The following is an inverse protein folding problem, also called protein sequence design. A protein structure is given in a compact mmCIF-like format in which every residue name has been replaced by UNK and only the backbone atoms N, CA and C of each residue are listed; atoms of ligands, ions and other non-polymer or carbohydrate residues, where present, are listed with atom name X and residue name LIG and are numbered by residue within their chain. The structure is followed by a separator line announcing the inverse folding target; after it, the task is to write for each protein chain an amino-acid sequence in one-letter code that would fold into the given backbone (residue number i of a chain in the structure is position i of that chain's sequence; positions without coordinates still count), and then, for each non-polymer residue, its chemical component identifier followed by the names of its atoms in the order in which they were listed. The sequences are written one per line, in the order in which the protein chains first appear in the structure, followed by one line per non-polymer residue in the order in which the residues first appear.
data_IF_812656410458
#
_entry.id   IF_812656410458
#
_cell.length_a   1.000
_cell.length_b   1.000
_cell.length_c   1.000
_cell.angle_alpha   90.00
_cell.angle_beta   90.00
_cell.angle_gamma   90.00
#
_symmetry.space_group_name_H-M   'P 1'
#
loop_
_entity.id
_entity.type
_entity.pdbx_description
1 polymer ?
#
# COMPACT_ATOMS: atom_id res chain seq x y z
N UNK A 1 7.68 7.71 20.92
CA UNK A 1 8.02 8.56 21.32
C UNK A 1 7.78 9.76 20.26
N UNK A 2 7.09 11.00 21.05
CA UNK A 2 7.09 12.26 20.16
C UNK A 2 8.61 12.73 19.95
N UNK A 3 8.78 13.63 18.80
CA UNK A 3 9.69 13.91 18.54
C UNK A 3 9.30 15.43 19.02
N UNK A 4 9.95 16.41 19.45
CA UNK A 4 10.39 17.94 20.06
C UNK A 4 10.08 18.60 19.14
N UNK A 5 9.51 19.24 18.98
CA UNK A 5 8.88 20.33 17.84
C UNK A 5 10.07 20.77 17.40
N UNK A 6 11.03 21.26 18.19
CA UNK A 6 12.62 21.50 17.23
C UNK A 6 13.15 21.13 16.05
N UNK A 7 12.74 19.51 16.75
CA UNK A 7 13.50 18.52 15.57
C UNK A 7 12.96 18.19 13.95
N UNK A 8 10.99 18.76 14.30
CA UNK A 8 10.34 18.45 13.53
C UNK A 8 10.46 20.47 12.21
N UNK A 9 10.59 21.15 13.20
CA UNK A 9 10.79 22.48 12.39
C UNK A 9 11.80 22.37 11.22
N UNK A 10 13.52 21.80 12.16
CA UNK A 10 14.73 21.63 11.46
C UNK A 10 14.30 20.67 10.14
N UNK A 11 13.30 19.90 10.26
CA UNK A 11 13.48 18.68 9.45
C UNK A 11 12.26 19.40 8.05
N UNK A 12 11.43 20.32 8.57
CA UNK A 12 10.98 21.24 7.24
C UNK A 12 11.70 22.32 6.68
N UNK A 13 12.44 22.79 7.73
CA UNK A 13 13.45 24.01 6.92
C UNK A 13 14.46 22.83 5.67
N UNK A 14 14.85 21.91 6.45
CA UNK A 14 15.51 21.21 5.43
C UNK A 14 15.30 20.72 4.50
N UNK A 15 13.87 20.63 4.47
CA UNK A 15 12.89 19.98 3.34
C UNK A 15 13.03 21.09 2.16
N UNK A 16 12.28 22.29 2.91
CA UNK A 16 12.49 23.81 2.09
C UNK A 16 13.38 24.10 1.22
N UNK A 17 14.42 23.83 1.67
CA UNK A 17 15.96 24.32 1.29
C UNK A 17 16.32 23.04 0.11
N UNK A 18 15.87 21.84 0.05
CA UNK A 18 15.97 20.68 -0.54
C UNK A 18 15.20 20.69 -1.45
N UNK A 19 13.92 21.49 -1.35
CA UNK A 19 12.76 21.95 -2.65
C UNK A 19 13.12 22.81 -3.63
N UNK A 20 13.79 23.67 -2.97
CA UNK A 20 14.19 25.13 -3.40
C UNK A 20 15.47 24.79 -4.25
N UNK A 21 16.26 23.86 -4.11
CA UNK A 21 17.69 23.64 -4.81
C UNK A 21 17.56 22.59 -6.40
N UNK A 22 15.81 22.10 -6.73
CA UNK A 22 15.58 21.32 -7.42
C UNK A 22 15.57 22.61 -8.64
N UNK A 23 15.72 22.11 -9.52
CA UNK A 23 15.48 23.03 -10.91
C UNK A 23 14.00 23.29 -11.29
N UNK A 24 13.40 24.39 -11.75
CA UNK A 24 11.82 24.22 -11.78
C UNK A 24 11.21 23.70 -13.09
N UNK A 25 12.27 23.22 -14.15
CA UNK A 25 11.93 22.46 -15.32
C UNK A 25 11.93 21.24 -15.02
N UNK A 26 12.50 20.55 -13.62
CA UNK A 26 12.15 19.50 -13.19
C UNK A 26 11.19 18.96 -12.70
N UNK A 27 10.99 17.51 -12.48
CA UNK A 27 9.42 17.04 -11.72
C UNK A 27 9.64 16.64 -10.82
N UNK A 28 9.75 16.83 -9.72
CA UNK A 28 9.74 17.03 -8.23
C UNK A 28 8.55 15.81 -7.69
N UNK A 29 9.15 14.61 -7.81
CA UNK A 29 7.89 13.54 -6.20
C UNK A 29 9.10 13.32 -5.27
N UNK A 30 7.96 13.87 -3.85
CA UNK A 30 8.44 13.95 -2.72
C UNK A 30 7.49 12.54 -2.25
N UNK A 31 8.41 11.41 -1.92
CA UNK A 31 8.23 10.13 -0.83
C UNK A 31 8.17 9.84 0.48
N UNK A 32 7.55 9.74 1.27
CA UNK A 32 8.18 9.63 2.50
C UNK A 32 6.59 9.55 3.82
N UNK A 33 6.90 8.91 5.05
CA UNK A 33 6.06 8.82 5.98
C UNK A 33 6.08 10.72 7.00
N UNK A 34 5.39 11.45 6.28
CA UNK A 34 5.32 13.05 7.10
C UNK A 34 4.69 12.64 8.85
N UNK A 35 4.11 11.73 9.10
CA UNK A 35 3.16 11.55 10.29
C UNK A 35 2.24 12.35 10.22
N UNK A 36 1.81 13.37 8.97
CA UNK A 36 0.59 14.03 9.06
C UNK A 36 -0.50 13.24 8.77
N UNK A 37 -1.36 13.59 9.42
CA UNK A 37 -2.51 12.99 9.26
C UNK A 37 -3.45 14.30 8.95
N UNK A 38 -4.82 13.98 8.69
CA UNK A 38 -6.38 14.67 8.88
C UNK A 38 -6.41 15.40 7.60
N UNK A 39 -5.24 15.54 6.40
CA UNK A 39 -5.31 16.38 5.50
C UNK A 39 -6.60 16.29 4.28
N UNK A 40 -7.42 17.14 4.80
CA UNK A 40 -9.20 16.65 4.02
C UNK A 40 -10.08 18.17 3.75
N UNK A 41 -9.36 19.23 4.33
CA UNK A 41 -9.62 20.49 4.05
C UNK A 41 -10.01 21.25 2.89
N UNK A 42 -10.24 20.42 1.19
CA UNK A 42 -9.88 20.58 0.27
C UNK A 42 -10.47 22.17 -0.07
N UNK A 43 -11.20 22.80 0.31
CA UNK A 43 -12.00 24.32 0.28
C UNK A 43 -10.84 24.70 0.55
N UNK A 44 -10.04 25.05 1.70
CA UNK A 44 -8.97 25.82 1.93
C UNK A 44 -7.74 25.34 1.75
N UNK A 45 -7.46 24.11 0.93
CA UNK A 45 -6.18 23.60 0.22
C UNK A 45 -6.24 23.37 -0.67
N UNK A 46 -6.72 24.43 -1.93
CA UNK A 46 -7.19 24.26 -3.61
C UNK A 46 -5.76 23.74 -4.07
N UNK A 47 -5.97 22.86 -4.84
CA UNK A 47 -4.49 22.45 -5.42
C UNK A 47 -3.77 21.82 -4.75
N UNK A 48 -3.72 21.97 -4.05
CA UNK A 48 -2.67 21.29 -2.77
C UNK A 48 -2.83 19.75 -2.43
N UNK A 49 -4.17 20.06 -2.28
CA UNK A 49 -4.93 18.65 -1.81
C UNK A 49 -6.75 18.51 -2.89
N UNK A 50 -6.45 17.01 -3.12
CA UNK A 50 -7.77 16.50 -4.18
C UNK A 50 -8.91 16.26 -3.05
N UNK A 51 -9.78 15.90 -3.61
CA UNK A 51 -11.08 15.81 -3.15
C UNK A 51 -12.10 14.76 -2.00
N UNK A 52 -10.25 13.90 -2.08
CA UNK A 52 -10.44 12.65 -1.30
C UNK A 52 -9.96 12.74 -0.14
N UNK A 53 -9.29 13.55 0.34
CA UNK A 53 -8.80 14.02 1.95
C UNK A 53 -9.43 13.50 3.15
N UNK A 54 -8.73 13.11 4.02
CA UNK A 54 -9.79 12.46 5.30
C UNK A 54 -9.13 12.59 6.84
N UNK A 55 -10.07 12.76 7.30
CA UNK A 55 -9.68 12.90 8.82
C UNK A 55 -9.33 14.86 9.45
N UNK A 56 -8.76 15.13 10.36
CA UNK A 56 -8.86 16.34 11.17
C UNK A 56 -7.23 16.50 11.37
N UNK A 57 -6.48 17.64 10.35
CA UNK A 57 -5.45 17.91 10.55
C UNK A 57 -4.46 17.72 11.74
N UNK A 58 -3.41 17.05 11.91
CA UNK A 58 -2.75 17.14 13.73
C UNK A 58 -1.92 18.32 13.22
N UNK A 59 -0.81 18.67 13.73
CA UNK A 59 0.41 20.15 13.76
C UNK A 59 0.98 19.38 12.76
N UNK A 60 1.56 17.90 12.36
CA UNK A 60 2.58 17.51 11.25
C UNK A 60 1.97 18.05 10.08
N UNK A 61 0.47 17.68 10.12
CA UNK A 61 -0.31 17.55 9.02
C UNK A 61 -0.57 19.25 8.25
N UNK A 62 -0.50 20.08 9.30
CA UNK A 62 -0.62 21.69 8.95
C UNK A 62 0.61 21.79 8.37
N UNK A 63 2.10 21.71 8.70
CA UNK A 63 2.92 22.14 8.46
C UNK A 63 3.36 21.48 6.94
N UNK A 64 2.46 20.15 6.68
CA UNK A 64 2.69 19.83 5.33
C UNK A 64 1.90 20.06 4.59
N UNK A 65 0.80 20.67 4.38
CA UNK A 65 0.10 21.66 3.77
C UNK A 65 0.39 22.96 3.70
N UNK A 66 1.01 23.30 4.41
CA UNK A 66 2.06 24.75 4.23
C UNK A 66 3.11 24.99 3.40
N UNK A 67 3.69 23.96 3.53
CA UNK A 67 5.17 23.51 2.74
C UNK A 67 4.82 23.26 1.20
N UNK A 68 3.71 22.55 1.29
CA UNK A 68 2.90 21.80 -0.11
C UNK A 68 2.64 22.82 -1.11
N UNK A 69 1.84 24.09 0.00
CA UNK A 69 1.25 25.21 -0.43
C UNK A 69 2.48 26.24 -1.40
N UNK A 70 3.57 25.97 -0.42
CA UNK A 70 4.69 26.71 -0.57
C UNK A 70 5.38 27.06 -2.28
N UNK A 71 5.04 25.54 -2.12
CA UNK A 71 6.14 25.02 -3.85
C UNK A 71 5.11 24.18 -4.78
N UNK A 72 3.65 24.94 -4.66
CA UNK A 72 2.97 24.07 -5.42
C UNK A 72 2.78 22.58 -5.98
N UNK A 73 2.87 21.90 -4.71
CA UNK A 73 2.96 20.72 -4.57
C UNK A 73 1.52 19.52 -4.01
N UNK A 74 0.93 19.01 -5.30
CA UNK A 74 -0.04 18.11 -4.86
C UNK A 74 0.46 17.05 -4.02
N UNK A 75 -0.65 16.49 -3.14
CA UNK A 75 -0.76 15.23 -2.16
C UNK A 75 -1.49 14.62 -3.13
N UNK A 76 -1.37 13.72 -3.53
CA UNK A 76 -1.25 12.84 -4.85
C UNK A 76 -1.96 11.58 -4.34
N UNK A 77 -2.61 11.32 -2.80
CA UNK A 77 -3.07 10.65 -2.76
C UNK A 77 -3.81 10.83 -1.70
N UNK A 78 -4.03 11.99 -2.17
CA UNK A 78 -5.47 12.59 -1.45
C UNK A 78 -6.62 13.21 -3.04
N UNK A 79 -6.22 13.01 -3.97
CA UNK A 79 -6.90 12.97 -5.10
C UNK A 79 -7.64 11.46 -6.09
N UNK A 80 -6.79 10.59 -4.90
CA UNK A 80 -7.57 9.24 -5.14
C UNK A 80 -8.67 8.93 -4.53
N UNK A 81 -10.09 8.45 -4.78
CA UNK A 81 -10.70 7.94 -4.48
C UNK A 81 -10.46 6.12 -4.08
N UNK A 82 -9.72 5.93 -3.14
CA UNK A 82 -9.55 4.85 -2.32
C UNK A 82 -10.77 4.53 -1.64
N UNK A 83 -11.32 3.30 -0.91
CA UNK A 83 -11.75 2.47 -0.30
C UNK A 83 -11.24 2.71 1.01
N UNK A 84 -12.20 3.15 2.16
CA UNK A 84 -11.58 3.39 3.64
C UNK A 84 -10.84 2.99 4.19
N UNK A 85 -10.58 1.34 3.78
CA UNK A 85 -9.86 0.71 4.20
C UNK A 85 -8.49 0.34 3.91
N UNK A 86 -8.18 0.70 2.42
CA UNK A 86 -7.40 1.31 1.77
C UNK A 86 -6.65 2.43 1.55
N UNK A 87 -7.20 3.45 2.66
CA UNK A 87 -6.95 5.07 2.89
C UNK A 87 -5.67 4.67 4.05
N UNK A 88 -5.85 4.05 4.99
CA UNK A 88 -5.22 3.73 6.60
C UNK A 88 -4.42 2.78 6.66
N UNK A 89 -3.13 2.89 6.88
CA UNK A 89 -2.13 2.28 7.14
C UNK A 89 -2.03 1.46 8.75
N UNK A 90 -2.47 2.51 9.35
CA UNK A 90 -2.62 1.71 11.02
C UNK A 90 -3.46 1.97 11.66
N UNK A 91 -4.34 1.40 12.83
CA UNK A 91 -5.28 1.80 13.55
C UNK A 91 -4.71 1.74 15.08
N UNK A 92 -4.90 2.79 15.61
CA UNK A 92 -4.87 2.84 17.11
C UNK A 92 -5.56 1.93 17.81
N UNK A 93 -4.76 1.36 18.90
CA UNK A 93 -5.12 -0.13 19.67
C UNK A 93 -6.22 0.44 20.46
N UNK A 94 -6.23 1.41 20.66
CA UNK A 94 -7.13 2.20 22.00
C UNK A 94 -8.23 2.65 21.98
N UNK A 95 -8.29 3.18 20.71
CA UNK A 95 -9.35 4.27 20.26
C UNK A 95 -10.06 4.05 19.08
N UNK A 96 -9.43 2.57 18.39
CA UNK A 96 -9.73 2.18 16.91
C UNK A 96 -10.01 3.47 15.85
N UNK A 97 -9.51 4.47 15.73
CA UNK A 97 -9.15 5.60 15.00
C UNK A 97 -8.05 4.60 13.60
N UNK A 98 -8.46 4.64 12.58
CA UNK A 98 -7.38 4.63 11.36
C UNK A 98 -6.91 6.02 11.21
N UNK A 99 -5.24 5.61 10.72
CA UNK A 99 -4.38 6.88 10.46
C UNK A 99 -3.74 6.13 9.20
N UNK A 100 -3.11 7.48 8.16
CA UNK A 100 -2.04 6.93 7.14
C UNK A 100 -0.76 6.99 7.63
N UNK A 101 0.04 6.40 7.87
CA UNK A 101 1.04 6.34 8.51
C UNK A 101 2.38 6.25 7.58
N UNK A 102 1.88 4.81 6.13
CA UNK A 102 2.99 4.14 5.95
C UNK A 102 3.16 4.64 4.42
N UNK A 103 4.68 5.33 4.34
CA UNK A 103 4.88 5.37 3.20
C UNK A 103 6.26 5.01 2.90
N UNK A 104 6.72 3.49 1.75
CA UNK A 104 7.78 3.15 1.62
C UNK A 104 9.48 3.50 1.94
N UNK A 105 9.84 2.89 2.43
CA UNK A 105 11.08 3.92 2.96
C UNK A 105 12.42 3.33 2.43
N UNK A 106 12.69 1.96 2.10
CA UNK A 106 13.94 1.65 1.63
C UNK A 106 14.01 1.24 -0.02
N UNK A 107 13.23 1.62 -0.42
CA UNK A 107 12.84 1.74 -1.84
C UNK A 107 13.59 2.58 -3.10
N UNK A 108 13.38 3.57 -2.25
CA UNK A 108 13.83 4.97 -2.89
C UNK A 108 15.16 5.17 -4.15
N UNK A 109 16.06 5.29 -3.31
CA UNK A 109 17.49 5.23 -3.08
C UNK A 109 17.67 4.88 -4.48
N UNK A 110 17.19 3.75 -4.61
CA UNK A 110 17.45 2.62 -5.82
C UNK A 110 16.76 2.21 -6.92
N UNK A 111 15.43 2.75 -6.69
CA UNK A 111 14.37 2.79 -7.68
C UNK A 111 14.79 4.31 -8.51
N UNK A 112 15.41 5.11 -7.89
CA UNK A 112 15.91 6.51 -8.72
C UNK A 112 17.13 6.42 -10.01
N UNK A 113 18.17 5.16 -9.00
CA UNK A 113 18.98 4.58 -9.82
C UNK A 113 18.91 3.88 -11.61
N UNK A 114 17.44 3.18 -11.10
CA UNK A 114 16.86 2.54 -12.33
C UNK A 114 15.98 3.21 -12.97
N UNK A 115 14.98 4.18 -12.45
CA UNK A 115 13.99 4.94 -13.27
C UNK A 115 15.10 5.61 -13.95
N UNK A 116 15.71 6.40 -14.02
CA UNK A 116 16.98 7.36 -14.37
C UNK A 116 17.27 6.08 -16.23
N UNK A 117 17.19 4.90 -15.97
CA UNK A 117 17.64 4.18 -16.99
C UNK A 117 16.46 3.93 -18.13
N UNK A 118 15.51 4.28 -17.65
CA UNK A 118 13.97 3.82 -18.17
C UNK A 118 13.29 5.50 -18.88
N UNK A 119 13.57 4.82 -20.06
CA UNK A 119 13.14 6.11 -21.27
C UNK A 119 11.41 6.12 -21.14
N UNK A 120 10.82 6.85 -20.60
CA UNK A 120 9.39 6.91 -20.78
C UNK A 120 8.95 7.78 -22.31
N UNK A 121 8.15 7.30 -22.77
CA UNK A 121 7.69 7.99 -24.16
C UNK A 121 8.05 7.24 -25.09
N UNK A 122 8.31 6.02 -25.50
CA UNK A 122 9.06 5.64 -26.33
C UNK A 122 8.22 4.99 -27.11
N UNK A 123 6.99 3.99 -26.66
CA UNK A 123 6.64 2.84 -26.66
C UNK A 123 5.14 2.54 -26.85
N UNK A 124 4.56 3.67 -26.13
CA UNK A 124 3.14 3.41 -25.22
C UNK A 124 3.01 3.84 -24.19
N UNK A 125 1.90 4.76 -23.55
CA UNK A 125 1.33 4.68 -22.20
C UNK A 125 1.31 3.35 -21.43
N UNK A 126 0.64 2.26 -21.88
CA UNK A 126 0.71 1.10 -21.51
C UNK A 126 1.93 0.22 -20.92
N UNK A 127 2.84 0.35 -22.32
CA UNK A 127 4.62 -0.18 -21.73
C UNK A 127 5.59 0.22 -20.99
N UNK A 128 5.42 1.53 -21.44
CA UNK A 128 6.06 2.45 -20.10
C UNK A 128 5.46 2.59 -18.73
N UNK A 129 4.17 2.11 -18.51
CA UNK A 129 3.78 1.54 -17.28
C UNK A 129 4.00 -0.03 -16.63
N UNK A 130 4.01 -0.37 -17.55
CA UNK A 130 4.74 -1.52 -17.06
C UNK A 130 6.04 -2.17 -17.37
N UNK A 131 6.74 -1.24 -17.62
CA UNK A 131 8.31 -0.96 -17.73
C UNK A 131 8.24 -0.37 -16.48
N UNK A 132 7.94 0.83 -15.50
CA UNK A 132 7.95 1.30 -14.71
C UNK A 132 7.85 -0.20 -13.54
N UNK A 133 6.52 -0.50 -13.24
CA UNK A 133 5.91 -1.21 -12.66
C UNK A 133 6.93 -2.56 -12.59
N UNK A 134 7.58 -2.98 -13.67
CA UNK A 134 8.86 -4.23 -13.62
C UNK A 134 9.86 -4.00 -13.05
N UNK A 135 9.91 -2.71 -13.00
CA UNK A 135 11.43 -2.17 -12.54
C UNK A 135 11.18 -1.72 -10.68
N UNK A 136 9.98 -1.14 -10.45
CA UNK A 136 9.72 -0.88 -8.92
C UNK A 136 9.44 -2.27 -8.35
N UNK A 137 8.89 -3.54 -8.95
CA UNK A 137 8.58 -4.80 -8.29
C UNK A 137 10.55 -5.53 -8.06
N UNK A 138 10.84 -5.57 -9.18
CA UNK A 138 12.40 -6.63 -9.12
C UNK A 138 13.05 -5.69 -8.09
N UNK A 139 13.33 -3.97 -8.11
CA UNK A 139 13.94 -3.67 -7.11
C UNK A 139 13.25 -4.29 -5.64
N UNK A 140 12.34 -4.24 -5.47
CA UNK A 140 11.23 -4.31 -4.19
C UNK A 140 11.93 -6.06 -3.65
N UNK A 141 11.55 -7.02 -4.86
CA UNK A 141 12.24 -7.97 -4.76
C UNK A 141 13.92 -8.29 -3.76
N UNK A 142 14.06 -7.59 -4.83
CA UNK A 142 15.84 -7.42 -4.71
C UNK A 142 16.66 -6.99 -3.14
N UNK A 143 15.83 -6.20 -2.77
CA UNK A 143 16.22 -5.10 -1.79
C UNK A 143 15.54 -5.50 -0.28
N UNK A 144 13.68 -5.47 -0.30
CA UNK A 144 13.21 -5.98 0.79
C UNK A 144 13.58 -7.67 0.61
N UNK A 145 14.39 -8.11 1.73
CA UNK A 145 14.18 -9.46 2.40
C UNK A 145 13.36 -10.00 1.54
N UNK A 146 13.31 -11.21 0.95
CA UNK A 146 11.94 -12.29 0.55
C UNK A 146 11.90 -12.22 2.14
N UNK A 147 10.25 -11.63 2.39
CA UNK A 147 9.60 -12.22 4.12
C UNK A 147 9.22 -13.15 3.67
N UNK A 148 10.28 -14.12 3.89
CA UNK A 148 10.48 -15.79 4.19
C UNK A 148 9.89 -16.18 5.34
N UNK A 149 8.10 -16.08 5.51
CA UNK A 149 7.25 -15.91 6.04
C UNK A 149 8.05 -17.11 7.25
N UNK A 150 8.36 -17.20 8.18
CA UNK A 150 8.94 -17.59 9.27
C UNK A 150 8.15 -19.12 9.38
N UNK A 151 6.89 -19.02 9.27
CA UNK A 151 5.91 -19.83 9.88
C UNK A 151 5.13 -20.29 8.06
N UNK A 152 5.14 -21.74 7.90
CA UNK A 152 4.29 -21.85 6.75
C UNK A 152 2.75 -21.89 6.83
N UNK A 153 2.36 -21.04 6.00
CA UNK A 153 0.79 -20.53 6.32
C UNK A 153 -0.14 -21.74 5.10
N UNK A 154 -1.20 -21.78 4.53
CA UNK A 154 -1.83 -22.86 4.17
C UNK A 154 -1.82 -21.66 2.57
N UNK A 155 -1.05 -20.42 2.57
CA UNK A 155 -0.79 -20.00 1.23
C UNK A 155 0.28 -20.03 0.78
N UNK A 156 1.65 -20.90 1.49
CA UNK A 156 2.95 -21.22 0.87
C UNK A 156 3.30 -22.15 0.18
N UNK A 157 1.70 -22.97 -0.32
CA UNK A 157 1.81 -23.68 -1.43
C UNK A 157 2.03 -23.22 -2.97
N UNK A 158 3.20 -22.86 -3.63
CA UNK A 158 3.28 -22.47 -5.05
C UNK A 158 1.94 -23.32 -5.54
N UNK A 159 0.45 -22.51 -5.75
CA UNK A 159 -0.44 -23.29 -6.08
C UNK A 159 -0.60 -22.80 -7.33
N UNK A 160 -0.20 -23.69 -8.56
CA UNK A 160 -0.21 -23.18 -9.80
C UNK A 160 -1.51 -23.09 -9.94
N UNK A 161 -2.68 -23.95 -9.56
CA UNK A 161 -4.23 -23.67 -9.90
C UNK A 161 -4.79 -22.46 -9.58
N UNK A 162 -4.03 -21.52 -8.03
CA UNK A 162 -4.51 -20.54 -7.67
C UNK A 162 -4.01 -19.38 -8.30
N UNK A 163 -3.04 -19.48 -9.11
CA UNK A 163 -2.19 -18.20 -9.76
C UNK A 163 -2.56 -18.75 -10.76
N UNK A 164 -2.87 -19.38 -11.60
CA UNK A 164 -3.66 -19.57 -12.97
C UNK A 164 -5.27 -19.05 -12.36
N UNK A 165 -5.85 -19.33 -11.83
CA UNK A 165 -7.26 -18.36 -11.57
C UNK A 165 -6.97 -16.99 -11.15
N UNK A 166 -6.16 -16.50 -10.20
CA UNK A 166 -5.51 -15.18 -10.69
C UNK A 166 -5.42 -14.10 -11.89
N UNK A 167 -4.73 -15.16 -12.41
CA UNK A 167 -4.19 -14.48 -14.13
C UNK A 167 -5.71 -14.33 -14.05
N UNK A 168 -6.65 -15.39 -14.56
CA UNK A 168 -7.64 -15.29 -15.33
C UNK A 168 -8.51 -14.27 -15.03
N UNK A 169 -8.77 -14.04 -13.32
CA UNK A 169 -9.05 -13.15 -12.85
C UNK A 169 -8.69 -11.68 -13.16
N UNK A 170 -7.18 -11.27 -13.15
CA UNK A 170 -6.68 -10.23 -14.03
C UNK A 170 -6.93 -10.01 -15.18
N UNK A 171 -7.36 -10.82 -16.29
CA UNK A 171 -7.47 -10.34 -17.59
C UNK A 171 -8.87 -10.15 -17.89
N UNK A 172 -10.18 -11.08 -16.86
CA UNK A 172 -11.68 -10.77 -17.14
C UNK A 172 -11.60 -9.45 -16.57
N UNK A 173 -10.90 -8.84 -15.17
CA UNK A 173 -11.18 -7.34 -15.00
C UNK A 173 -10.46 -6.44 -16.41
N UNK A 174 -9.54 -6.61 -17.07
CA UNK A 174 -8.77 -5.49 -17.92
C UNK A 174 -9.88 -5.66 -18.87
N UNK A 175 -10.34 -6.78 -19.30
CA UNK A 175 -11.39 -7.05 -20.69
C UNK A 175 -12.93 -5.78 -20.14
N UNK A 176 -13.11 -6.13 -18.70
CA UNK A 176 -13.76 -5.26 -18.02
C UNK A 176 -13.65 -4.07 -18.13
N UNK A 177 -13.29 -2.95 -17.81
CA UNK A 177 -11.97 -2.01 -17.86
C UNK A 177 -12.29 -1.04 -19.23
N UNK A 178 -12.28 -2.04 -20.59
CA UNK A 178 -11.87 -1.40 -22.07
C UNK A 178 -13.74 -1.05 -22.25
N UNK A 179 -14.79 -2.24 -21.41
CA UNK A 179 -15.94 -1.99 -21.84
C UNK A 179 -16.77 -2.63 -20.33
N UNK A 180 -17.03 -1.25 -19.70
CA UNK A 180 -17.38 -0.80 -17.99
C UNK A 180 -19.04 -1.30 -17.87
N UNK A 181 -19.40 -0.65 -19.22
CA UNK A 181 -21.04 -1.52 -19.68
C UNK A 181 -21.60 -2.03 -19.56
N UNK A 182 -20.57 -3.35 -20.18
CA UNK A 182 -20.80 -5.11 -20.67
C UNK A 182 -21.36 -5.66 -19.56
N UNK A 183 -22.89 -6.26 -19.27
CA UNK A 183 -23.33 -6.72 -18.49
C UNK A 183 -22.72 -8.07 -18.69
N UNK A 184 -22.42 -8.59 -19.45
CA UNK A 184 -21.38 -9.74 -20.07
C UNK A 184 -20.18 -10.06 -19.29
N UNK A 185 -19.27 -9.47 -19.47
CA UNK A 185 -17.89 -9.06 -18.95
C UNK A 185 -18.32 -9.30 -17.56
N UNK A 186 -18.96 -8.33 -16.66
CA UNK A 186 -19.31 -7.73 -15.56
C UNK A 186 -19.82 -9.19 -15.15
N UNK A 187 -20.43 -10.13 -15.82
CA UNK A 187 -20.83 -11.39 -15.03
C UNK A 187 -19.74 -12.58 -15.03
N UNK A 188 -19.30 -12.52 -16.22
CA UNK A 188 -17.96 -13.29 -16.79
C UNK A 188 -16.94 -13.77 -15.50
N UNK A 189 -16.53 -11.80 -15.16
CA UNK A 189 -15.65 -11.07 -14.08
C UNK A 189 -15.99 -11.90 -12.60
N UNK A 190 -17.09 -11.72 -12.85
CA UNK A 190 -18.01 -12.51 -11.15
C UNK A 190 -18.12 -13.31 -11.11
N UNK A 191 -18.37 -14.36 -12.22
CA UNK A 191 -17.89 -15.94 -11.80
C UNK A 191 -16.83 -16.37 -11.67
N UNK A 192 -15.89 -15.61 -12.28
CA UNK A 192 -14.08 -16.02 -12.30
C UNK A 192 -14.06 -15.62 -10.55
N UNK A 193 -14.47 -14.33 -10.23
CA UNK A 193 -14.01 -14.16 -8.77
C UNK A 193 -14.54 -14.68 -7.61
N UNK A 194 -15.79 -15.25 -7.87
CA UNK A 194 -16.55 -16.77 -7.04
C UNK A 194 -15.32 -17.68 -6.73
N UNK A 195 -15.46 -18.57 -8.33
CA UNK A 195 -14.10 -19.05 -8.27
C UNK A 195 -12.91 -19.15 -7.51
N UNK A 196 -12.45 -18.41 -7.99
CA UNK A 196 -10.96 -17.90 -7.06
C UNK A 196 -11.35 -17.77 -5.53
N UNK A 197 -12.38 -17.22 -4.91
CA UNK A 197 -13.06 -17.10 -3.54
C UNK A 197 -12.95 -18.66 -3.21
N UNK A 198 -13.82 -19.49 -3.46
CA UNK A 198 -14.10 -20.59 -3.19
C UNK A 198 -12.95 -21.05 -3.16
N UNK A 199 -11.98 -21.49 -3.92
CA UNK A 199 -10.84 -22.61 -4.05
C UNK A 199 -9.81 -21.69 -2.89
N UNK A 200 -10.16 -20.34 -2.58
CA UNK A 200 -9.09 -20.21 -1.61
C UNK A 200 -9.66 -20.44 -0.20
N UNK A 201 -10.76 -20.82 0.33
CA UNK A 201 -11.47 -21.24 1.00
C UNK A 201 -11.39 -22.38 1.17
N UNK A 202 -11.81 -23.16 0.02
CA UNK A 202 -11.14 -24.78 0.29
C UNK A 202 -9.96 -24.58 0.67
N UNK A 203 -8.70 -24.27 0.55
CA UNK A 203 -7.39 -24.39 1.09
C UNK A 203 -6.66 -24.05 2.40
N UNK A 204 -7.71 -22.62 2.76
CA UNK A 204 -7.99 -22.06 4.03
C UNK A 204 -8.63 -22.90 5.13
N UNK A 205 -9.69 -23.06 5.00
CA UNK A 205 -10.40 -23.74 5.86
C UNK A 205 -9.93 -24.85 6.77
N UNK A 206 -9.64 -25.79 5.92
CA UNK A 206 -8.88 -27.29 6.29
C UNK A 206 -7.77 -26.76 7.27
N UNK A 207 -7.17 -25.85 6.82
CA UNK A 207 -5.77 -25.28 7.51
C UNK A 207 -6.29 -24.44 8.74
N UNK A 208 -6.90 -23.95 8.93
CA UNK A 208 -7.79 -23.20 10.14
C UNK A 208 -7.98 -24.34 11.41
N UNK A 209 -8.93 -25.18 10.55
CA UNK A 209 -9.54 -26.35 11.52
C UNK A 209 -8.55 -27.00 12.56
N UNK A 210 -7.41 -27.05 11.51
CA UNK A 210 -6.06 -28.35 11.83
C UNK A 210 -5.43 -27.26 12.99
N UNK A 211 -5.37 -26.00 12.58
CA UNK A 211 -5.10 -24.99 13.79
C UNK A 211 -5.65 -24.99 14.76
N UNK A 212 -6.72 -24.71 15.16
CA UNK A 212 -7.61 -24.76 16.07
C UNK A 212 -7.65 -25.83 17.00
N UNK A 213 -7.97 -27.05 16.49
CA UNK A 213 -7.53 -28.32 16.95
C UNK A 213 -5.87 -28.70 17.82
N UNK A 214 -4.90 -27.78 16.92
CA UNK A 214 -3.82 -28.07 17.92
C UNK A 214 -3.43 -26.91 19.19
N UNK A 215 -4.62 -25.71 18.51
CA UNK A 215 -4.18 -24.69 19.92
C UNK A 215 -5.55 -25.20 21.31
N UNK A 216 -6.17 -25.66 21.11
CA UNK A 216 -7.07 -26.54 21.95
C UNK A 216 -6.62 -27.54 22.60
N UNK A 217 -5.59 -28.56 21.51
CA UNK A 217 -4.66 -29.14 22.76
C UNK A 217 -3.87 -28.89 23.08
N UNK A 218 -3.21 -27.84 23.21
CA UNK A 218 -2.41 -27.23 24.06
C UNK A 218 -2.81 -26.80 25.17
N UNK A 219 -3.95 -26.04 25.22
CA UNK A 219 -4.87 -25.28 26.00
C UNK A 219 -5.37 -26.41 27.23
N UNK A 220 -6.08 -27.63 27.01
CA UNK A 220 -6.84 -28.30 27.52
C UNK A 220 -4.91 -29.06 28.31
N UNK A 221 -4.16 -29.59 27.72
CA UNK A 221 -2.94 -30.09 28.27
C UNK A 221 -2.20 -28.95 29.23
N UNK A 222 -2.90 -27.51 29.59
CA UNK A 222 -1.88 -27.02 30.05
C UNK A 222 -0.40 -26.55 29.48
N UNK A 223 0.08 -26.57 28.36
CA UNK A 223 1.13 -26.73 27.87
C UNK A 223 1.24 -25.32 27.36
N UNK A 224 1.55 -24.08 28.05
CA UNK A 224 1.45 -22.62 27.96
C UNK A 224 2.65 -22.23 26.57
N UNK A 225 3.76 -22.97 26.58
CA UNK A 225 4.49 -22.60 25.47
C UNK A 225 4.47 -23.73 24.48
N UNK A 226 3.76 -24.34 24.01
CA UNK A 226 3.25 -24.36 23.06
C UNK A 226 2.04 -23.65 22.58
N UNK A 227 1.13 -23.26 22.96
CA UNK A 227 -0.06 -22.49 23.43
C UNK A 227 0.67 -21.52 22.21
N UNK A 228 1.50 -20.69 23.30
CA UNK A 228 1.81 -19.25 22.64
C UNK A 228 2.91 -19.49 21.36
N UNK A 229 3.41 -20.54 21.20
CA UNK A 229 4.48 -20.81 19.78
C UNK A 229 3.28 -21.04 18.62
N UNK A 230 2.23 -21.89 18.93
CA UNK A 230 1.13 -22.11 17.94
C UNK A 230 0.15 -20.90 17.49
N UNK A 231 -0.27 -20.32 18.60
CA UNK A 231 -1.15 -18.98 18.08
C UNK A 231 -0.11 -18.05 17.66
N UNK A 232 1.65 -18.26 17.49
CA UNK A 232 2.57 -17.22 16.56
C UNK A 232 2.54 -17.81 15.55
N UNK A 233 2.00 -18.58 15.10
CA UNK A 233 1.54 -19.16 13.69
C UNK A 233 0.49 -18.69 12.68
N UNK A 234 0.06 -18.27 13.46
CA UNK A 234 -1.46 -17.67 12.83
C UNK A 234 -1.43 -16.81 11.97
#
# INVERSE_FOLDING_TARGET
MKKTEEIKDKLYEDLESLIASVPKEDKLVILGDFNASGVADYQTWDGVIGRNGFGKSNSSGHLLLKTCAAHDLLITNTDFNLPNHNKTSWMHPCSKHWHLIDYVKNLIEYLDSKLDQLSFGTNGAEEDCAAFRDVFYNTALAHLDQNTRKHQDWFNHNDEDIQKLLDEKCEAFRSLQQDTSSVSKKAAYNSIKSKVQAKLRERQDPWLSRKEDEIQKYADSNNTKCFYNALMTI
#
